data_IF_168546001528
#
_entry.id   IF_168546001528
#
_cell.length_a   1.000
_cell.length_b   1.000
_cell.length_c   1.000
_cell.angle_alpha   90.00
_cell.angle_beta   90.00
_cell.angle_gamma   90.00
#
_symmetry.space_group_name_H-M   'P 1'
#
loop_
_entity.id
_entity.type
_entity.pdbx_description
1 polymer ?
#
# COMPACT_ATOMS: atom_id res chain seq x y z
N UNK A 1 -53.18 -15.01 71.50
CA UNK A 1 -51.98 -14.14 71.33
C UNK A 1 -50.97 -15.18 70.48
N UNK A 2 -51.42 -15.44 68.93
CA UNK A 2 -50.83 -14.66 67.51
C UNK A 2 -49.50 -14.19 68.02
N UNK A 3 -48.64 -15.39 66.71
CA UNK A 3 -48.65 -15.42 65.52
C UNK A 3 -47.47 -16.16 65.01
N UNK A 4 -48.24 -17.20 64.47
CA UNK A 4 -47.78 -17.55 62.74
C UNK A 4 -46.89 -17.66 62.18
N UNK A 5 -45.94 -18.47 61.50
CA UNK A 5 -45.06 -19.18 60.86
C UNK A 5 -44.44 -17.51 59.66
N UNK A 6 -43.45 -17.96 59.68
CA UNK A 6 -43.10 -17.68 58.03
C UNK A 6 -41.53 -18.93 58.05
N UNK A 7 -41.55 -19.94 56.93
CA UNK A 7 -40.34 -20.60 56.60
C UNK A 7 -39.50 -19.04 55.32
N UNK A 8 -38.01 -19.02 55.55
CA UNK A 8 -37.54 -18.06 54.62
C UNK A 8 -37.29 -18.66 53.23
N UNK A 9 -38.40 -18.65 52.38
CA UNK A 9 -38.08 -18.94 50.48
C UNK A 9 -36.45 -18.83 50.44
N UNK A 10 -35.93 -19.65 49.69
CA UNK A 10 -34.91 -20.31 48.70
C UNK A 10 -34.19 -18.53 47.66
N UNK A 11 -33.16 -18.35 47.96
CA UNK A 11 -32.09 -17.45 47.27
C UNK A 11 -32.53 -17.66 45.83
N UNK A 12 -33.67 -16.54 45.12
CA UNK A 12 -33.30 -16.12 43.95
C UNK A 12 -32.56 -15.17 43.36
N UNK A 13 -31.20 -15.23 42.90
CA UNK A 13 -30.12 -14.72 42.02
C UNK A 13 -30.75 -14.10 41.31
N UNK A 14 -30.38 -12.97 40.90
CA UNK A 14 -31.24 -11.94 39.86
C UNK A 14 -30.54 -12.60 38.70
N UNK A 15 -31.45 -12.99 37.87
CA UNK A 15 -31.11 -13.14 36.36
C UNK A 15 -30.41 -12.07 35.81
N UNK A 16 -29.14 -12.80 35.16
CA UNK A 16 -28.12 -11.21 34.28
C UNK A 16 -28.31 -12.03 33.13
N UNK A 17 -29.63 -11.86 32.36
CA UNK A 17 -29.53 -12.16 30.77
C UNK A 17 -28.40 -10.79 30.61
N UNK A 18 -27.32 -11.28 30.78
CA UNK A 18 -26.22 -10.20 29.59
C UNK A 18 -26.69 -11.36 28.67
N UNK A 19 -26.68 -10.79 27.20
CA UNK A 19 -27.03 -11.12 25.80
C UNK A 19 -25.38 -10.89 25.52
N UNK A 20 -25.10 -12.01 25.68
CA UNK A 20 -23.73 -12.10 25.14
C UNK A 20 -23.78 -12.28 23.72
N UNK A 21 -23.81 -11.86 23.07
CA UNK A 21 -23.45 -11.41 21.00
C UNK A 21 -21.77 -11.90 21.23
N UNK A 22 -21.83 -13.02 20.47
CA UNK A 22 -20.11 -13.09 20.69
C UNK A 22 -19.32 -11.45 20.21
N UNK A 23 -18.88 -11.10 21.29
CA UNK A 23 -18.03 -9.72 20.49
C UNK A 23 -16.79 -9.95 19.86
N UNK A 24 -16.69 -9.96 18.30
CA UNK A 24 -16.23 -10.55 17.36
C UNK A 24 -15.14 -9.14 17.55
N UNK A 25 -13.53 -9.40 18.19
CA UNK A 25 -12.76 -8.11 18.09
C UNK A 25 -12.56 -8.28 16.46
N UNK A 26 -12.22 -6.97 15.73
CA UNK A 26 -12.01 -6.53 14.92
C UNK A 26 -10.64 -5.60 14.77
N UNK A 27 -9.76 -5.43 13.57
CA UNK A 27 -8.26 -4.84 13.01
C UNK A 27 -8.92 -4.02 11.40
N UNK A 28 -8.68 -2.75 11.65
CA UNK A 28 -8.55 -2.28 10.31
C UNK A 28 -7.55 -2.52 10.01
N UNK A 29 -6.78 -3.26 8.61
CA UNK A 29 -5.65 -2.67 7.93
C UNK A 29 -5.63 -1.50 6.45
N UNK A 30 -4.76 -0.70 6.65
CA UNK A 30 -4.80 -0.46 4.95
C UNK A 30 -4.90 -1.59 3.86
N UNK A 31 -6.00 -1.27 3.08
CA UNK A 31 -5.84 -2.06 1.75
C UNK A 31 -4.56 -2.68 0.98
N UNK A 32 -3.91 -1.34 1.22
CA UNK A 32 -2.15 -1.04 0.26
C UNK A 32 -1.43 -0.37 1.67
N UNK A 33 0.03 -1.27 1.96
CA UNK A 33 1.10 -0.72 2.59
C UNK A 33 1.96 -0.95 2.15
N UNK A 34 3.21 0.11 1.61
CA UNK A 34 4.03 -0.13 1.00
C UNK A 34 5.42 0.75 1.78
N UNK A 35 6.50 0.12 1.55
CA UNK A 35 7.58 0.91 2.06
C UNK A 35 8.62 1.47 0.82
N UNK A 36 8.60 2.46 0.75
CA UNK A 36 9.51 3.08 -0.19
C UNK A 36 10.79 3.28 0.02
N UNK A 37 11.68 2.84 -0.80
CA UNK A 37 13.26 2.60 -0.43
C UNK A 37 13.62 2.80 -1.51
N UNK A 38 15.45 3.63 -1.34
CA UNK A 38 15.86 4.03 -2.71
C UNK A 38 16.67 3.22 -3.44
N UNK A 39 16.25 3.73 -4.54
CA UNK A 39 17.07 2.98 -5.85
C UNK A 39 18.33 3.27 -6.18
N UNK A 40 18.99 4.50 -5.96
CA UNK A 40 20.03 4.48 -5.81
C UNK A 40 21.34 5.16 -4.44
N UNK A 41 22.74 4.96 -4.37
CA UNK A 41 22.76 5.58 -3.37
C UNK A 41 23.15 7.08 -3.68
N UNK A 42 22.51 7.99 -2.77
CA UNK A 42 23.08 9.70 -3.36
C UNK A 42 22.39 10.49 -1.79
N UNK A 43 22.49 11.13 -1.82
CA UNK A 43 21.93 12.39 -0.70
C UNK A 43 20.48 12.52 -1.06
N UNK A 44 19.90 12.92 -0.02
CA UNK A 44 18.59 13.09 -0.31
C UNK A 44 18.45 14.47 0.02
N UNK A 45 17.86 15.61 -1.00
CA UNK A 45 18.02 16.70 -0.96
C UNK A 45 16.49 17.72 -0.39
N UNK A 46 15.20 17.03 -0.95
CA UNK A 46 13.96 17.44 -0.57
C UNK A 46 13.26 15.88 -0.21
N UNK A 47 12.47 16.34 0.72
CA UNK A 47 11.77 15.35 1.30
C UNK A 47 10.10 16.12 2.18
N UNK A 48 9.08 16.33 1.00
CA UNK A 48 8.17 17.43 0.83
C UNK A 48 7.08 17.04 1.51
N UNK A 49 7.55 15.50 2.45
CA UNK A 49 6.11 14.91 3.20
C UNK A 49 6.70 15.16 4.40
N UNK A 50 5.33 15.39 5.33
CA UNK A 50 5.63 15.02 6.69
C UNK A 50 4.97 13.58 7.25
N UNK A 51 5.47 12.85 8.13
CA UNK A 51 3.98 12.03 8.66
C UNK A 51 2.45 12.74 8.79
N UNK A 52 1.62 11.49 8.86
CA UNK A 52 0.23 11.78 8.72
C UNK A 52 0.01 12.80 7.28
N UNK A 53 0.91 13.42 7.07
CA UNK A 53 0.51 14.18 5.31
C UNK A 53 -0.38 13.01 3.97
N UNK A 54 -1.28 13.85 3.58
CA UNK A 54 -1.91 13.13 2.25
C UNK A 54 -1.33 13.46 1.03
N UNK A 55 -0.75 12.63 -0.09
CA UNK A 55 -0.48 12.34 -1.26
C UNK A 55 -1.45 12.40 -2.26
N UNK A 56 -0.99 12.34 -3.60
CA UNK A 56 -1.62 11.71 -4.90
C UNK A 56 -0.75 10.81 -5.59
N UNK A 57 -1.11 10.14 -6.33
CA UNK A 57 -0.73 9.42 -7.29
C UNK A 57 0.24 9.62 -8.40
N UNK A 58 1.36 9.73 -8.27
CA UNK A 58 2.17 10.18 -9.26
C UNK A 58 2.72 11.43 -9.15
N UNK A 59 2.91 11.85 -7.23
CA UNK A 59 3.32 13.08 -6.69
C UNK A 59 4.75 12.71 -6.31
N UNK A 60 5.95 13.93 -6.27
CA UNK A 60 6.98 14.22 -5.68
C UNK A 60 7.33 13.42 -4.70
N UNK A 61 7.62 12.67 -3.97
CA UNK A 61 8.06 12.24 -1.87
C UNK A 61 9.30 12.86 -1.82
N UNK A 62 10.38 12.07 -2.44
CA UNK A 62 11.69 12.15 -2.63
C UNK A 62 12.34 12.41 -3.77
N UNK A 63 13.60 13.75 -3.71
CA UNK A 63 14.40 13.85 -4.91
C UNK A 63 16.08 13.83 -4.18
N UNK A 64 16.61 13.17 -5.14
CA UNK A 64 18.12 13.30 -4.91
C UNK A 64 18.99 14.13 -5.82
N UNK A 65 20.19 14.26 -4.80
CA UNK A 65 21.21 15.39 -5.60
C UNK A 65 21.54 14.15 -6.62
N UNK A 66 21.39 14.74 -8.08
CA UNK A 66 21.40 14.01 -9.04
C UNK A 66 22.87 14.68 -10.48
N UNK A 67 23.30 15.81 -9.57
CA UNK A 67 23.92 16.28 -10.46
C UNK A 67 25.21 16.10 -11.32
N UNK A 68 25.55 14.49 -10.83
CA UNK A 68 26.75 13.41 -11.43
C UNK A 68 25.56 12.66 -12.28
N UNK A 69 25.02 11.99 -12.03
CA UNK A 69 24.01 11.58 -13.13
C UNK A 69 23.45 12.28 -14.45
N UNK A 70 23.10 13.60 -14.04
CA UNK A 70 22.46 14.51 -15.24
C UNK A 70 23.68 15.30 -16.09
N UNK A 71 24.90 14.73 -15.49
CA UNK A 71 26.38 15.59 -16.49
C UNK A 71 26.77 13.97 -17.50
N UNK A 72 26.01 12.59 -16.69
CA UNK A 72 26.52 11.58 -17.55
C UNK A 72 25.19 11.44 -18.67
N UNK A 73 24.00 11.77 -18.01
CA UNK A 73 23.38 11.87 -19.32
C UNK A 73 23.42 12.55 -20.60
N UNK A 74 24.00 13.76 -19.86
CA UNK A 74 24.11 15.04 -21.18
C UNK A 74 25.38 14.90 -21.52
N UNK A 75 26.47 13.81 -21.36
CA UNK A 75 27.36 13.51 -22.27
C UNK A 75 27.05 12.54 -22.76
N UNK A 76 26.29 11.19 -22.40
CA UNK A 76 26.18 10.42 -23.38
C UNK A 76 24.93 10.85 -24.65
N UNK A 77 24.29 12.19 -24.39
CA UNK A 77 22.94 12.35 -25.00
C UNK A 77 23.97 13.03 -26.51
N UNK A 78 25.21 13.60 -26.06
CA UNK A 78 26.18 14.39 -27.02
C UNK A 78 26.88 13.51 -27.65
N UNK A 79 27.08 11.83 -27.44
CA UNK A 79 27.84 10.94 -27.89
C UNK A 79 27.23 10.60 -28.89
N UNK A 80 25.45 10.09 -28.75
CA UNK A 80 24.84 9.94 -29.72
C UNK A 80 24.27 11.09 -30.73
N UNK A 81 24.57 12.12 -30.57
CA UNK A 81 24.23 13.22 -31.54
C UNK A 81 25.66 13.58 -32.93
N UNK A 82 26.94 13.31 -32.09
CA UNK A 82 28.16 13.02 -32.83
C UNK A 82 27.84 12.14 -33.39
N UNK A 83 27.35 10.78 -33.08
CA UNK A 83 27.81 9.56 -33.89
C UNK A 83 26.31 9.49 -34.74
N UNK A 84 25.25 10.50 -34.66
CA UNK A 84 24.07 10.03 -35.54
C UNK A 84 24.30 11.21 -36.84
N UNK A 85 25.52 12.79 -36.70
CA UNK A 85 26.13 13.18 -37.75
C UNK A 85 27.22 12.16 -38.41
N UNK A 86 27.54 11.63 -37.72
CA UNK A 86 28.84 10.55 -38.45
C UNK A 86 28.04 9.80 -39.21
N UNK A 87 26.81 9.03 -38.88
CA UNK A 87 25.85 7.96 -39.44
C UNK A 87 25.27 9.15 -40.65
N UNK A 88 25.08 10.34 -40.25
CA UNK A 88 23.91 10.91 -41.43
C UNK A 88 25.25 11.19 -42.96
N UNK A 89 26.61 11.59 -42.38
CA UNK A 89 27.55 11.95 -43.59
C UNK A 89 27.80 10.38 -44.19
N UNK A 90 27.81 9.28 -43.64
CA UNK A 90 27.93 7.74 -44.09
C UNK A 90 26.88 7.52 -45.08
N UNK A 91 25.83 7.82 -45.06
CA UNK A 91 24.52 7.72 -45.64
C UNK A 91 24.54 8.48 -46.89
N UNK A 92 25.05 9.65 -46.85
CA UNK A 92 25.30 10.45 -48.01
C UNK A 92 26.23 9.64 -48.74
N UNK A 93 27.87 9.83 -48.26
CA UNK A 93 28.61 8.79 -49.06
C UNK A 93 27.87 7.36 -49.86
N UNK A 94 27.46 6.65 -49.13
CA UNK A 94 26.56 5.69 -49.53
C UNK A 94 26.03 6.06 -50.90
N UNK A 95 25.08 7.15 -50.70
CA UNK A 95 23.84 7.48 -52.03
C UNK A 95 24.97 7.92 -53.19
N UNK A 96 26.51 8.24 -52.78
CA UNK A 96 27.68 8.73 -53.90
C UNK A 96 28.26 7.39 -54.49
N UNK A 97 27.74 6.11 -53.56
CA UNK A 97 28.44 4.93 -53.88
C UNK A 97 30.16 5.00 -53.54
N UNK A 98 30.46 5.72 -52.21
CA UNK A 98 31.87 6.73 -52.45
C UNK A 98 32.25 6.19 -50.50
N UNK A 99 31.60 4.93 -49.89
CA UNK A 99 31.56 4.64 -48.65
C UNK A 99 31.34 2.62 -48.53
N UNK A 100 32.09 2.04 -48.11
CA UNK A 100 31.79 0.12 -47.97
C UNK A 100 30.51 0.27 -46.98
N UNK A 101 29.53 -1.04 -47.49
CA UNK A 101 28.64 -1.38 -46.56
C UNK A 101 29.22 -1.50 -45.41
N UNK A 102 30.19 -2.29 -44.81
CA UNK A 102 31.04 -2.21 -43.50
C UNK A 102 30.87 -0.75 -42.82
N UNK A 103 31.39 0.08 -43.41
CA UNK A 103 31.49 1.28 -42.99
C UNK A 103 30.47 2.21 -42.28
N UNK A 104 29.53 2.12 -43.23
CA UNK A 104 27.83 2.33 -43.07
C UNK A 104 27.07 1.44 -42.19
N UNK A 105 27.67 -0.10 -41.86
CA UNK A 105 27.17 -0.76 -40.65
C UNK A 105 27.84 -0.21 -39.32
N UNK A 106 28.90 -0.05 -39.57
CA UNK A 106 29.67 0.62 -38.52
C UNK A 106 29.09 1.72 -37.90
N UNK A 107 28.97 2.72 -39.12
CA UNK A 107 28.22 3.63 -38.43
C UNK A 107 27.06 3.80 -37.56
N UNK A 108 26.05 2.94 -38.34
CA UNK A 108 24.93 2.51 -37.45
C UNK A 108 25.02 1.79 -35.99
N UNK A 109 25.77 0.92 -36.43
CA UNK A 109 26.69 0.19 -34.97
C UNK A 109 26.68 1.10 -34.16
N UNK A 110 27.38 2.45 -34.18
CA UNK A 110 28.10 3.72 -33.24
C UNK A 110 26.48 4.26 -32.70
N UNK A 111 26.01 4.48 -33.33
CA UNK A 111 24.45 5.22 -32.98
C UNK A 111 23.62 4.25 -32.01
N UNK A 112 23.52 3.12 -32.28
CA UNK A 112 23.14 2.04 -31.68
C UNK A 112 23.29 2.01 -30.38
N UNK A 113 24.45 2.16 -30.56
CA UNK A 113 25.39 1.76 -28.91
C UNK A 113 25.08 2.88 -27.84
N UNK A 114 25.79 4.09 -28.66
CA UNK A 114 25.24 5.45 -28.29
C UNK A 114 23.74 5.55 -27.48
N UNK A 115 22.93 5.44 -28.52
CA UNK A 115 21.51 5.07 -27.93
C UNK A 115 21.36 4.56 -26.31
N UNK A 116 21.88 3.26 -26.80
CA UNK A 116 21.67 2.32 -25.52
C UNK A 116 22.42 3.25 -24.03
N UNK A 117 23.41 4.01 -24.69
CA UNK A 117 24.02 4.49 -23.18
C UNK A 117 23.33 5.76 -22.48
N UNK A 118 22.57 6.32 -23.85
CA UNK A 118 21.56 7.69 -23.26
C UNK A 118 20.43 6.94 -22.32
N UNK A 119 20.48 5.64 -23.22
CA UNK A 119 19.15 4.84 -22.13
C UNK A 119 19.33 4.75 -20.38
N UNK A 120 20.65 4.37 -20.42
CA UNK A 120 20.67 4.16 -19.22
C UNK A 120 21.04 5.12 -18.48
N UNK A 121 22.03 6.32 -18.99
CA UNK A 121 21.82 7.65 -18.25
C UNK A 121 20.31 8.32 -17.83
N UNK A 122 19.67 7.85 -18.95
CA UNK A 122 18.21 8.30 -18.56
C UNK A 122 17.20 7.93 -17.44
N UNK A 123 17.66 6.65 -17.41
CA UNK A 123 16.95 5.33 -15.94
C UNK A 123 17.54 5.71 -15.04
N UNK A 124 18.92 6.26 -14.90
CA UNK A 124 19.61 6.78 -14.06
C UNK A 124 19.01 8.05 -13.41
N UNK A 125 19.22 8.86 -14.04
CA UNK A 125 18.03 10.37 -13.55
C UNK A 125 16.54 10.09 -13.46
N UNK A 126 15.85 9.25 -14.20
CA UNK A 126 14.77 8.82 -13.25
C UNK A 126 14.37 8.30 -11.88
N UNK A 127 15.55 7.29 -11.73
CA UNK A 127 15.55 6.85 -9.98
C UNK A 127 15.84 8.02 -9.32
N UNK A 128 16.59 9.01 -9.53
CA UNK A 128 16.85 10.28 -8.70
C UNK A 128 15.79 11.00 -8.19
N UNK A 129 14.17 10.61 -8.65
CA UNK A 129 13.23 11.02 -7.64
C UNK A 129 12.41 10.06 -7.47
N UNK A 130 11.39 9.58 -6.19
CA UNK A 130 10.66 8.90 -6.32
C UNK A 130 9.23 9.29 -5.99
N UNK A 131 8.10 9.07 -7.24
CA UNK A 131 6.78 9.55 -6.98
C UNK A 131 5.86 8.15 -6.55
N UNK A 132 4.92 8.72 -5.98
CA UNK A 132 3.79 7.58 -5.25
C UNK A 132 3.07 6.87 -6.13
N UNK A 133 3.16 6.03 -5.80
CA UNK A 133 2.61 4.70 -7.06
C UNK A 133 1.05 4.68 -6.45
N UNK A 134 0.59 4.95 -5.64
CA UNK A 134 -0.70 5.47 -5.43
C UNK A 134 -1.08 7.03 -4.57
N UNK A 135 -2.30 7.45 -4.22
CA UNK A 135 -2.88 8.33 -3.32
C UNK A 135 -2.93 7.75 -1.57
N UNK A 136 -2.70 7.93 -0.62
CA UNK A 136 -2.68 7.59 0.59
C UNK A 136 -1.66 8.55 1.43
N UNK A 137 -1.58 8.35 2.49
CA UNK A 137 -1.26 8.92 3.43
C UNK A 137 0.21 7.98 3.98
N UNK A 138 1.39 9.11 4.35
CA UNK A 138 2.40 8.79 4.73
C UNK A 138 1.92 8.31 6.67
N UNK A 139 2.67 6.72 6.25
CA UNK A 139 2.64 6.25 7.84
C UNK A 139 3.84 7.26 8.63
N UNK A 140 4.96 6.61 7.93
CA UNK A 140 6.02 7.39 8.62
C UNK A 140 7.40 7.09 7.73
N UNK A 141 8.48 8.48 8.43
CA UNK A 141 9.67 8.50 7.73
C UNK A 141 10.18 8.38 8.57
N UNK A 142 11.52 7.51 7.74
CA UNK A 142 12.64 6.89 8.10
C UNK A 142 13.68 7.84 7.74
N UNK A 143 14.23 8.49 6.48
CA UNK A 143 15.29 9.49 6.07
C UNK A 143 14.27 10.85 6.26
N UNK A 144 16.13 11.54 6.24
CA UNK A 144 15.86 13.24 6.32
C UNK A 144 16.86 13.71 5.32
N UNK A 145 16.22 15.11 4.33
CA UNK A 145 16.50 16.01 4.05
C UNK A 145 17.98 16.19 4.40
N UNK A 146 18.65 16.14 3.13
CA UNK A 146 20.38 15.97 3.60
C UNK A 146 21.22 14.69 4.31
N UNK A 147 20.59 13.87 4.37
CA UNK A 147 21.11 12.66 4.94
C UNK A 147 21.57 11.68 3.19
N UNK A 148 22.11 11.48 3.96
CA UNK A 148 23.13 10.08 2.65
C UNK A 148 22.30 8.64 2.84
N UNK A 149 22.01 8.71 2.08
CA UNK A 149 21.40 6.74 1.77
C UNK A 149 21.54 6.12 1.03
N UNK A 150 21.77 4.52 1.46
CA UNK A 150 22.21 3.52 0.29
C UNK A 150 21.37 3.09 -0.39
N UNK A 151 21.50 2.44 -1.74
CA UNK A 151 20.48 1.77 -2.32
C UNK A 151 19.87 0.90 -1.50
N UNK A 152 18.81 0.31 -1.58
CA UNK A 152 17.72 -0.39 -0.76
C UNK A 152 17.38 0.13 0.60
N UNK A 153 17.92 1.07 0.90
CA UNK A 153 17.76 1.58 2.83
C UNK A 153 16.07 2.68 2.22
N UNK A 154 15.36 2.18 3.74
CA UNK A 154 13.83 2.51 3.51
C UNK A 154 13.77 4.00 3.87
N UNK A 155 13.06 4.95 3.05
CA UNK A 155 13.09 6.05 2.96
C UNK A 155 11.69 6.38 3.48
N UNK A 156 10.66 6.04 2.99
CA UNK A 156 9.10 6.12 3.52
C UNK A 156 8.15 5.53 3.52
N UNK A 157 7.45 5.13 4.83
CA UNK A 157 6.47 4.18 4.68
C UNK A 157 5.22 4.96 4.06
N UNK A 158 4.35 4.58 3.27
CA UNK A 158 2.91 4.75 2.84
C UNK A 158 1.94 3.84 3.27
N UNK A 159 0.60 4.26 3.16
CA UNK A 159 -0.71 3.70 3.21
C UNK A 159 -1.58 4.23 2.36
N UNK A 160 -2.82 3.07 1.67
CA UNK A 160 -3.80 3.79 1.06
C UNK A 160 -4.85 4.13 1.85
N UNK A 161 -5.42 5.29 1.89
CA UNK A 161 -6.81 5.85 2.32
C UNK A 161 -7.90 5.67 2.11
N UNK A 162 -8.22 5.12 0.78
CA UNK A 162 -9.36 5.07 -0.02
C UNK A 162 -10.10 3.86 0.39
N UNK A 163 -9.29 3.47 1.02
CA UNK A 163 -10.02 1.47 1.50
C UNK A 163 -9.12 1.35 2.56
N UNK A 164 -10.37 0.95 3.37
CA UNK A 164 -9.88 0.19 4.84
C UNK A 164 -10.47 -1.38 4.69
N UNK A 165 -9.48 -2.33 4.53
CA UNK A 165 -9.72 -3.88 4.92
C UNK A 165 -10.26 -4.02 6.57
N UNK A 166 -11.32 -4.93 6.76
CA UNK A 166 -11.61 -5.51 8.00
C UNK A 166 -10.91 -6.82 8.03
N UNK A 167 -9.80 -7.35 9.23
CA UNK A 167 -9.75 -8.75 9.26
C UNK A 167 -10.43 -9.18 10.56
N UNK A 168 -11.42 -10.22 10.31
CA UNK A 168 -12.00 -10.51 11.86
C UNK A 168 -11.72 -12.67 11.48
N UNK A 169 -11.49 -12.43 12.89
CA UNK A 169 -11.84 -14.46 13.26
C UNK A 169 -13.24 -14.47 13.70
N UNK A 170 -13.38 -15.75 13.00
CA UNK A 170 -15.28 -16.18 13.32
C UNK A 170 -14.47 -17.83 13.51
N UNK A 171 -15.67 -18.39 13.98
CA UNK A 171 -15.81 -19.67 14.20
C UNK A 171 -15.97 -20.19 12.77
N UNK A 172 -15.07 -21.74 12.28
CA UNK A 172 -15.60 -22.02 11.10
C UNK A 172 -16.93 -22.40 10.65
N UNK A 173 -17.84 -23.25 11.72
CA UNK A 173 -19.10 -23.25 11.31
C UNK A 173 -19.85 -21.56 10.50
N UNK A 174 -19.67 -20.66 10.97
CA UNK A 174 -19.90 -19.36 10.13
C UNK A 174 -20.13 -19.68 8.88
N UNK A 175 -19.14 -20.37 7.98
CA UNK A 175 -19.39 -20.24 6.49
C UNK A 175 -19.98 -21.09 5.67
N UNK A 176 -21.26 -21.35 6.16
CA UNK A 176 -22.63 -21.77 5.92
C UNK A 176 -23.36 -20.60 4.88
N UNK A 177 -23.34 -19.51 6.00
CA UNK A 177 -24.13 -18.64 5.77
C UNK A 177 -23.16 -17.21 5.81
N UNK A 178 -22.11 -16.76 6.38
CA UNK A 178 -21.43 -15.82 6.15
C UNK A 178 -20.70 -16.10 4.89
N UNK A 179 -21.14 -15.27 3.62
CA UNK A 179 -20.58 -15.53 2.00
C UNK A 179 -20.36 -13.77 1.58
N UNK A 180 -19.53 -14.00 0.67
CA UNK A 180 -18.88 -12.60 -0.17
C UNK A 180 -20.05 -11.78 -0.32
N UNK A 181 -20.46 -10.45 -0.04
CA UNK A 181 -21.14 -9.60 0.01
C UNK A 181 -22.42 -9.54 1.46
N UNK A 182 -21.84 -10.40 2.54
CA UNK A 182 -22.58 -9.93 3.71
C UNK A 182 -22.55 -8.71 4.40
N UNK A 183 -23.57 -7.97 4.63
CA UNK A 183 -23.79 -6.55 5.37
C UNK A 183 -23.29 -6.69 6.67
N UNK A 184 -22.39 -5.97 7.20
CA UNK A 184 -22.67 -6.22 9.02
C UNK A 184 -22.13 -4.93 9.54
N UNK A 185 -22.00 -4.45 10.74
CA UNK A 185 -20.92 -3.23 11.08
C UNK A 185 -20.38 -3.40 12.05
N UNK A 186 -19.46 -2.57 11.72
CA UNK A 186 -18.11 -2.46 12.92
C UNK A 186 -18.18 -1.40 14.10
N UNK A 187 -18.39 -1.53 15.36
CA UNK A 187 -17.99 -0.48 16.06
C UNK A 187 -16.70 -0.15 16.57
N UNK A 188 -16.27 0.92 16.05
CA UNK A 188 -14.50 1.19 16.58
C UNK A 188 -14.32 1.71 17.89
N UNK A 189 -13.54 1.39 18.47
CA UNK A 189 -12.85 2.12 20.20
C UNK A 189 -12.38 3.60 19.99
N UNK A 190 -12.10 3.79 19.07
CA UNK A 190 -11.23 4.94 19.02
C UNK A 190 -12.04 6.03 18.42
N UNK A 191 -13.07 6.18 17.71
CA UNK A 191 -14.11 6.96 17.13
C UNK A 191 -15.82 6.72 17.88
N UNK A 192 -15.70 5.48 18.71
CA UNK A 192 -17.32 5.04 19.75
C UNK A 192 -18.32 5.04 18.13
N UNK A 193 -17.77 4.87 16.60
CA UNK A 193 -18.70 5.17 15.87
C UNK A 193 -18.84 3.83 14.90
N UNK A 194 -20.10 3.43 14.54
CA UNK A 194 -20.57 2.14 14.09
C UNK A 194 -20.16 2.83 12.52
N UNK A 195 -19.35 1.85 11.91
CA UNK A 195 -18.67 1.64 9.97
C UNK A 195 -19.57 0.30 9.77
N UNK A 196 -20.70 0.90 8.63
CA UNK A 196 -20.90 -0.41 7.61
C UNK A 196 -19.91 -0.88 6.79
N UNK A 197 -19.88 -1.89 6.83
CA UNK A 197 -18.94 -2.84 6.15
C UNK A 197 -19.54 -4.07 5.25
N UNK A 198 -18.53 -4.85 4.40
CA UNK A 198 -19.71 -6.21 3.55
C UNK A 198 -18.12 -6.79 3.60
N UNK A 199 -18.44 -7.80 4.12
CA UNK A 199 -17.95 -9.10 3.62
C UNK A 199 -17.14 -9.19 2.36
N UNK A 200 -16.14 -9.12 1.37
CA UNK A 200 -15.10 -9.54 0.26
C UNK A 200 -14.70 -11.12 0.40
N UNK A 201 -14.11 -11.10 1.16
CA UNK A 201 -13.48 -13.11 1.06
C UNK A 201 -13.74 -13.81 2.60
N UNK A 202 -13.50 -15.09 2.52
CA UNK A 202 -13.24 -15.91 3.71
C UNK A 202 -11.73 -15.93 3.46
N UNK A 203 -10.92 -16.74 4.26
CA UNK A 203 -9.93 -17.01 4.18
C UNK A 203 -9.76 -18.88 3.95
N UNK A 204 -8.84 -19.07 3.52
CA UNK A 204 -8.20 -20.27 2.36
C UNK A 204 -7.91 -21.82 4.27
N UNK A 205 -7.99 -21.40 4.89
CA UNK A 205 -7.28 -22.15 6.16
C UNK A 205 -8.04 -21.92 7.26
N UNK A 206 -8.86 -23.17 7.44
CA UNK A 206 -9.11 -23.05 9.00
C UNK A 206 -8.13 -23.37 10.22
N UNK A 207 -8.16 -22.66 11.27
CA UNK A 207 -6.97 -23.22 12.26
C UNK A 207 -7.40 -24.49 13.28
N UNK A 208 -6.91 -25.53 12.74
CA UNK A 208 -7.70 -26.82 13.68
C UNK A 208 -8.00 -26.40 15.60
N UNK A 209 -6.79 -26.06 15.81
CA UNK A 209 -6.84 -25.78 17.08
C UNK A 209 -7.65 -25.02 17.78
N UNK A 210 -8.30 -23.64 17.27
CA UNK A 210 -9.16 -22.68 17.32
C UNK A 210 -10.91 -23.41 16.97
N UNK A 211 -10.75 -24.01 16.34
CA UNK A 211 -11.62 -24.00 14.89
C UNK A 211 -12.45 -22.81 14.48
N UNK A 212 -11.86 -21.81 14.21
CA UNK A 212 -11.71 -20.53 13.95
C UNK A 212 -11.47 -20.43 12.18
N UNK A 213 -11.67 -19.50 11.54
CA UNK A 213 -11.34 -19.19 10.06
C UNK A 213 -11.51 -17.66 10.38
N UNK A 214 -10.36 -17.02 9.52
CA UNK A 214 -10.25 -15.45 8.88
C UNK A 214 -11.15 -15.03 8.36
N UNK A 215 -11.94 -13.76 8.38
CA UNK A 215 -12.85 -13.05 7.19
C UNK A 215 -11.89 -12.10 7.15
N UNK A 216 -12.26 -11.29 5.82
CA UNK A 216 -11.87 -10.39 5.36
C UNK A 216 -13.51 -9.40 5.35
N UNK A 217 -13.47 -8.39 5.34
CA UNK A 217 -14.42 -7.08 5.16
C UNK A 217 -13.68 -5.81 4.47
N UNK A 218 -14.19 -5.30 4.08
CA UNK A 218 -14.24 -3.83 3.55
C UNK A 218 -15.42 -2.71 4.12
N UNK A 219 -14.41 -1.85 5.10
CA UNK A 219 -15.61 -0.72 4.83
C UNK A 219 -16.23 -0.16 4.24
N UNK A 220 -17.61 0.41 3.77
CA UNK A 220 -18.25 0.95 2.76
C UNK A 220 -18.26 2.08 2.83
N UNK A 221 -18.00 3.26 4.06
CA UNK A 221 -17.79 4.26 4.63
C UNK A 221 -16.52 4.75 4.08
N UNK A 222 -16.48 6.16 3.14
CA UNK A 222 -15.39 7.03 3.15
C UNK A 222 -15.17 8.04 3.97
N UNK A 223 -14.70 7.96 5.62
CA UNK A 223 -14.31 8.57 6.26
C UNK A 223 -12.90 9.08 6.97
N UNK A 224 -12.41 10.68 6.73
CA UNK A 224 -11.27 10.49 7.03
C UNK A 224 -10.45 10.29 8.46
N UNK A 225 -11.49 10.26 9.14
CA UNK A 225 -10.71 9.54 10.95
C UNK A 225 -10.48 8.35 10.88
N UNK A 226 -10.92 7.82 9.68
CA UNK A 226 -10.00 6.00 10.12
C UNK A 226 -9.03 6.06 9.61
N UNK A 227 -8.46 5.49 10.58
CA UNK A 227 -6.71 5.01 10.35
C UNK A 227 -6.40 3.34 10.69
N UNK A 228 -5.22 3.21 9.64
CA UNK A 228 -5.23 1.32 9.93
C UNK A 228 -4.34 1.43 11.40
N UNK A 229 -4.93 0.07 12.23
CA UNK A 229 -4.50 -0.10 13.42
C UNK A 229 -6.06 0.02 14.41
N UNK A 230 -6.68 0.57 14.25
CA UNK A 230 -8.24 0.87 14.77
C UNK A 230 -8.98 -0.43 15.26
N UNK A 231 -9.24 -0.58 16.34
CA UNK A 231 -9.51 -1.73 16.88
C UNK A 231 -11.28 -1.74 17.23
N UNK A 232 -12.04 -3.03 17.25
CA UNK A 232 -13.19 -2.90 17.51
C UNK A 232 -14.06 -4.01 17.23
N UNK A 233 -15.42 -3.88 17.32
CA UNK A 233 -16.32 -5.42 17.45
C UNK A 233 -17.07 -5.10 16.63
N UNK A 234 -17.22 -6.44 15.49
CA UNK A 234 -18.20 -6.72 14.78
C UNK A 234 -19.27 -6.91 15.20
N UNK A 235 -20.39 -6.39 14.65
CA UNK A 235 -21.85 -6.59 14.97
C UNK A 235 -21.91 -7.41 13.96
N UNK A 236 -22.27 -8.82 14.04
CA UNK A 236 -22.45 -9.63 13.00
C UNK A 236 -23.68 -10.95 13.87
N UNK A 237 -24.53 -10.44 12.86
CA UNK A 237 -25.94 -11.45 14.00
C UNK A 237 -26.26 -12.24 13.06
N UNK A 238 -25.61 -13.83 13.28
CA UNK A 238 -26.29 -15.23 12.73
C UNK A 238 -27.58 -15.30 12.28
N UNK A 239 -27.99 -15.59 11.30
CA UNK A 239 -29.69 -15.90 10.67
C UNK A 239 -30.52 -16.02 11.54
N UNK A 240 -29.66 -17.54 12.64
CA UNK A 240 -30.73 -18.22 13.26
C UNK A 240 -30.56 -17.42 15.31
N UNK A 241 -30.06 -15.85 14.99
CA UNK A 241 -30.14 -15.70 16.10
C UNK A 241 -31.39 -15.42 16.67
N UNK A 242 -32.11 -15.60 17.92
CA UNK A 242 -33.58 -15.31 18.05
C UNK A 242 -33.78 -13.61 18.24
N UNK A 243 -34.83 -13.32 17.21
CA UNK A 243 -34.91 -12.09 17.37
C UNK A 243 -35.90 -11.73 18.72
N UNK A 244 -35.57 -10.50 19.28
CA UNK A 244 -36.11 -10.34 20.58
C UNK A 244 -37.58 -9.84 20.51
#
# INVERSE_FOLDING_TARGET
MAAVAEEPAPLQAPSSQVANSPQLRVQLSASRRTVLSSELAGKVLELDVKEGASFKKGQRLVTFDCAVHRAQLTHSAAAEAAAGKKLDVARRLDKLQSISVSDLSQAQAEVNMARAQRGVGQVMVQRCAIDAPFSGRVAERKAQPGEYVAEGEELLAIYDDSSFEVELIVPSHWMVWLKPGHRFKVRLEETAQEYPAEVTRLGSVIDPISQSIKVFGRITSNDPQLLPGMSGNALLVPPDAPRP
#
